data_IF_007074561175
#
_entry.id   IF_007074561175
#
_cell.length_a   1.000
_cell.length_b   1.000
_cell.length_c   1.000
_cell.angle_alpha   90.00
_cell.angle_beta   90.00
_cell.angle_gamma   90.00
#
_symmetry.space_group_name_H-M   'P 1'
#
loop_
_entity.id
_entity.type
_entity.pdbx_description
1 polymer ?
#
# COMPACT_ATOMS: atom_id res chain seq x y z
N UNK A 1 -28.74 38.87 5.06
CA UNK A 1 -29.37 37.45 5.21
C UNK A 1 -28.92 36.87 3.88
N UNK A 2 -28.83 37.18 2.51
CA UNK A 2 -28.39 36.61 1.69
C UNK A 2 -26.78 36.02 1.94
N UNK A 3 -25.97 37.38 2.47
CA UNK A 3 -24.76 37.04 2.24
C UNK A 3 -24.00 35.53 3.18
N UNK A 4 -25.36 35.45 4.24
CA UNK A 4 -24.87 34.39 5.36
C UNK A 4 -25.32 32.86 4.42
N UNK A 5 -26.49 32.86 3.58
CA UNK A 5 -26.79 31.62 2.88
C UNK A 5 -25.76 31.09 2.00
N UNK A 6 -25.76 32.18 1.68
CA UNK A 6 -23.59 32.11 0.00
C UNK A 6 -22.70 31.47 1.01
N UNK A 7 -22.35 31.59 2.18
CA UNK A 7 -21.26 30.99 2.98
C UNK A 7 -21.42 29.93 3.21
N UNK A 8 -22.92 29.60 4.20
CA UNK A 8 -23.18 28.17 4.09
C UNK A 8 -23.43 27.58 3.28
N UNK A 9 -23.78 27.76 1.62
CA UNK A 9 -23.60 26.86 0.57
C UNK A 9 -22.19 26.84 -0.13
N UNK A 10 -20.88 28.22 0.35
CA UNK A 10 -20.22 27.93 0.00
C UNK A 10 -19.27 26.47 0.99
N UNK A 11 -19.49 26.64 2.27
CA UNK A 11 -18.77 25.42 3.00
C UNK A 11 -19.46 24.26 2.76
N UNK A 12 -20.47 23.87 2.42
CA UNK A 12 -21.19 22.65 2.22
C UNK A 12 -20.40 22.75 0.46
N UNK A 13 -20.42 23.07 0.17
CA UNK A 13 -19.65 22.93 -1.16
C UNK A 13 -18.32 22.34 -1.22
N UNK A 14 -17.44 23.00 -0.53
CA UNK A 14 -15.99 22.55 0.00
C UNK A 14 -15.84 21.56 1.02
N UNK A 15 -16.91 20.65 1.61
CA UNK A 15 -16.83 19.05 1.88
C UNK A 15 -16.91 18.40 1.22
N UNK A 16 -16.61 18.16 -0.39
CA UNK A 16 -16.55 17.88 -1.69
C UNK A 16 -15.52 16.93 -1.36
N UNK A 17 -15.18 16.04 -0.77
CA UNK A 17 -14.98 14.58 -0.30
C UNK A 17 -13.36 14.47 -0.93
N UNK A 18 -12.69 14.88 0.17
CA UNK A 18 -10.66 14.64 0.72
C UNK A 18 -11.65 12.84 1.57
N UNK A 19 -11.85 12.04 0.64
CA UNK A 19 -12.24 11.23 1.57
C UNK A 19 -11.28 9.69 1.77
N UNK A 20 -10.21 10.20 1.25
CA UNK A 20 -9.09 9.04 1.27
C UNK A 20 -8.33 9.76 2.40
N UNK A 21 -8.25 8.86 3.68
CA UNK A 21 -6.58 8.96 4.90
C UNK A 21 -5.62 8.80 3.86
N UNK A 22 -4.63 9.28 3.69
CA UNK A 22 -3.10 9.17 3.51
C UNK A 22 -2.60 9.25 4.86
N UNK A 23 -1.63 7.62 4.98
CA UNK A 23 -0.79 7.86 6.22
C UNK A 23 0.61 7.58 5.75
N UNK A 24 1.21 8.53 6.24
CA UNK A 24 3.27 8.71 5.81
C UNK A 24 3.81 8.04 6.82
N UNK A 25 4.86 7.17 6.64
CA UNK A 25 6.10 6.99 7.09
C UNK A 25 7.27 6.64 6.73
N UNK A 26 8.23 7.77 6.95
CA UNK A 26 9.55 7.38 5.81
C UNK A 26 9.31 7.04 4.16
N UNK A 27 9.58 5.57 3.71
CA UNK A 27 9.24 5.62 2.46
C UNK A 27 7.62 5.30 2.56
N UNK A 28 7.36 4.57 3.43
CA UNK A 28 5.48 3.92 3.22
C UNK A 28 4.88 5.13 3.34
N UNK A 29 3.78 4.79 2.36
CA UNK A 29 2.50 5.36 2.10
C UNK A 29 1.28 4.56 2.18
N UNK A 30 0.73 4.46 3.11
CA UNK A 30 -0.67 3.66 2.77
C UNK A 30 -1.86 4.76 3.17
N UNK A 31 -2.69 4.34 1.86
CA UNK A 31 -3.77 4.62 1.93
C UNK A 31 -5.21 3.88 2.76
N UNK A 32 -6.34 5.22 3.24
CA UNK A 32 -7.60 4.09 3.32
C UNK A 32 -8.71 5.05 3.75
N UNK A 33 -10.00 4.30 3.47
CA UNK A 33 -11.11 4.88 3.06
C UNK A 33 -12.43 4.51 4.54
N UNK A 34 -13.47 5.28 4.27
CA UNK A 34 -14.13 4.75 5.33
C UNK A 34 -15.09 3.76 4.42
N UNK A 35 -14.85 2.11 5.06
CA UNK A 35 -15.60 1.23 4.10
C UNK A 35 -16.85 0.65 4.88
N UNK A 36 -17.83 0.61 4.23
CA UNK A 36 -18.82 0.00 4.71
C UNK A 36 -19.74 0.59 5.91
N UNK A 37 -19.42 1.82 5.90
CA UNK A 37 -19.58 2.34 7.88
C UNK A 37 -19.07 2.33 8.30
N UNK A 38 -17.51 1.94 8.17
CA UNK A 38 -16.58 1.90 9.15
C UNK A 38 -16.97 3.26 10.21
N UNK A 39 -16.35 3.58 11.14
CA UNK A 39 -15.95 4.26 12.41
C UNK A 39 -14.98 4.80 12.10
N UNK A 40 -13.59 4.46 11.50
CA UNK A 40 -12.31 4.76 11.16
C UNK A 40 -12.28 4.37 9.72
N UNK A 41 -11.26 5.52 8.74
CA UNK A 41 -10.81 5.10 7.86
C UNK A 41 -10.12 3.60 7.88
N UNK A 42 -10.48 2.66 7.02
CA UNK A 42 -9.58 1.45 6.78
C UNK A 42 -8.30 1.48 5.55
N UNK A 43 -7.21 0.88 6.08
CA UNK A 43 -6.22 1.24 5.08
C UNK A 43 -6.31 0.04 4.07
N UNK A 44 -6.56 -0.46 3.27
CA UNK A 44 -6.36 -1.05 1.77
C UNK A 44 -5.08 -1.17 1.11
N UNK A 45 -4.66 -0.19 0.86
CA UNK A 45 -3.24 -0.01 0.09
C UNK A 45 -2.02 0.29 0.82
N UNK A 46 -1.00 -0.25 0.89
CA UNK A 46 -0.07 0.39 1.34
C UNK A 46 1.11 0.43 0.31
N UNK A 47 2.07 1.31 -0.06
CA UNK A 47 3.12 1.29 -1.08
C UNK A 47 4.24 1.67 -0.15
N UNK A 48 5.26 0.87 -0.45
CA UNK A 48 6.80 1.17 0.42
C UNK A 48 7.69 1.64 -0.95
N UNK A 49 8.22 2.51 -0.67
CA UNK A 49 9.50 2.96 -1.77
C UNK A 49 10.67 3.19 -1.34
N UNK A 50 11.48 2.06 -2.08
CA UNK A 50 12.91 1.92 -1.07
C UNK A 50 13.89 3.20 -1.94
N UNK A 51 13.77 3.73 -3.00
CA UNK A 51 14.33 4.58 -3.79
C UNK A 51 13.96 5.83 -2.80
N UNK A 52 13.34 5.89 -1.94
CA UNK A 52 13.40 7.39 -0.85
C UNK A 52 14.32 6.97 0.13
N UNK A 53 14.88 7.50 0.72
CA UNK A 53 15.80 7.78 1.99
C UNK A 53 14.65 8.14 3.52
N UNK A 54 14.89 7.10 3.90
CA UNK A 54 13.77 7.20 5.61
C UNK A 54 14.20 5.89 6.26
N UNK A 55 13.09 6.11 6.93
CA UNK A 55 12.52 5.13 8.63
C UNK A 55 13.38 3.56 8.37
N UNK A 56 14.04 2.87 8.27
CA UNK A 56 13.54 1.53 7.94
C UNK A 56 13.03 0.42 8.44
N UNK A 57 11.92 0.83 9.89
CA UNK A 57 10.97 0.37 10.70
C UNK A 57 10.30 -0.05 9.62
N UNK A 58 9.48 0.28 8.66
CA UNK A 58 8.70 -0.45 7.82
C UNK A 58 9.40 -1.93 7.30
N UNK A 59 10.93 -1.96 6.90
CA UNK A 59 11.40 -2.94 6.69
C UNK A 59 11.40 -4.05 7.42
N UNK A 60 11.10 -4.11 8.84
CA UNK A 60 10.97 -5.56 9.54
C UNK A 60 9.88 -5.62 9.72
N UNK A 61 8.73 -5.31 9.17
CA UNK A 61 7.29 -5.45 9.48
C UNK A 61 7.93 -7.48 8.23
N UNK A 62 6.73 -8.19 8.38
CA UNK A 62 6.72 -9.38 7.88
C UNK A 62 5.48 -9.71 6.92
N UNK A 63 5.56 -10.96 5.74
CA UNK A 63 4.87 -10.82 4.57
C UNK A 63 4.64 -12.33 4.48
N UNK A 64 3.75 -12.53 4.40
CA UNK A 64 3.06 -14.40 4.03
C UNK A 64 2.75 -13.42 2.29
N UNK A 65 3.78 -14.19 1.71
CA UNK A 65 3.46 -13.67 0.22
C UNK A 65 2.34 -14.93 -0.46
N UNK A 66 2.21 -15.91 0.57
CA UNK A 66 1.24 -17.07 -0.02
C UNK A 66 1.08 -17.90 1.43
N UNK A 67 -0.37 -18.42 1.60
CA UNK A 67 -1.12 -19.24 2.59
C UNK A 67 0.23 -20.55 3.11
N UNK A 68 1.12 -21.12 2.18
CA UNK A 68 1.92 -21.95 2.67
C UNK A 68 3.67 -21.06 2.50
N UNK A 69 3.46 -19.58 2.25
CA UNK A 69 5.03 -19.09 2.48
C UNK A 69 5.20 -18.89 3.62
N UNK A 70 6.82 -19.10 4.16
CA UNK A 70 7.22 -18.86 5.28
C UNK A 70 7.15 -17.33 5.73
N UNK A 71 6.80 -16.80 6.90
CA UNK A 71 6.92 -15.27 7.13
C UNK A 71 8.75 -14.84 6.76
N UNK A 72 8.50 -13.58 5.97
CA UNK A 72 9.33 -13.31 5.54
C UNK A 72 9.55 -11.51 5.92
N UNK A 73 10.86 -10.79 6.51
CA UNK A 73 10.76 -9.65 6.39
C UNK A 73 10.74 -8.95 5.26
N UNK A 74 10.36 -7.63 5.20
CA UNK A 74 10.40 -7.04 3.28
C UNK A 74 11.60 -6.56 3.37
N UNK A 75 12.72 -6.05 4.26
CA UNK A 75 14.35 -5.59 4.25
C UNK A 75 14.72 -7.39 3.61
N UNK A 76 14.24 -8.48 3.70
CA UNK A 76 15.21 -9.25 3.86
C UNK A 76 14.65 -10.23 2.33
N UNK A 77 13.78 -10.04 1.58
CA UNK A 77 13.14 -10.25 0.38
C UNK A 77 14.61 -10.54 -1.01
N UNK A 78 14.02 -11.38 -1.51
CA UNK A 78 14.96 -11.52 -2.78
C UNK A 78 14.07 -12.28 -3.47
N UNK A 79 14.60 -11.75 -4.96
CA UNK A 79 13.56 -12.37 -6.45
C UNK A 79 13.42 -13.97 -6.20
N UNK A 80 14.57 -14.27 -6.15
CA UNK A 80 14.56 -16.22 -5.86
C UNK A 80 13.45 -16.72 -4.83
N UNK A 81 13.52 -15.94 -3.80
CA UNK A 81 12.26 -16.30 -2.40
C UNK A 81 11.63 -16.40 -3.45
N UNK A 82 10.54 -14.72 -3.92
CA UNK A 82 9.41 -14.40 -4.30
C UNK A 82 9.08 -14.77 -5.29
N UNK A 83 9.72 -15.37 -6.27
CA UNK A 83 9.45 -16.30 -7.37
C UNK A 83 8.72 -17.10 -7.10
N UNK A 84 9.17 -18.35 -5.96
CA UNK A 84 8.64 -19.37 -5.60
C UNK A 84 6.93 -19.49 -5.19
N UNK A 85 6.64 -17.98 -4.66
CA UNK A 85 4.87 -17.55 -4.38
C UNK A 85 4.55 -17.15 -5.06
N UNK A 86 5.16 -16.12 -6.02
CA UNK A 86 4.36 -14.88 -6.34
C UNK A 86 4.36 -15.02 -8.60
N UNK A 87 3.71 -15.08 -9.18
CA UNK A 87 4.15 -14.79 -10.52
C UNK A 87 4.40 -13.97 -11.05
N UNK A 88 5.58 -13.67 -12.18
CA UNK A 88 6.35 -12.52 -12.66
C UNK A 88 5.00 -11.78 -13.12
N UNK A 89 5.24 -10.52 -12.55
CA UNK A 89 4.78 -9.59 -13.26
C UNK A 89 4.35 -9.23 -14.88
N UNK A 90 3.15 -9.38 -15.46
CA UNK A 90 3.23 -9.19 -16.63
C UNK A 90 2.59 -7.82 -16.74
N UNK A 91 3.09 -6.65 -18.05
CA UNK A 91 2.83 -5.86 -18.22
C UNK A 91 1.15 -5.66 -18.93
N UNK A 92 0.33 -5.13 -18.51
CA UNK A 92 -1.14 -5.01 -19.41
C UNK A 92 -1.17 -4.83 -20.93
N UNK A 93 -1.56 -5.64 -22.10
CA UNK A 93 -1.15 -4.69 -23.15
C UNK A 93 -1.70 -3.56 -23.88
N UNK A 94 -2.39 -3.04 -23.25
CA UNK A 94 -2.77 -1.65 -23.41
C UNK A 94 -1.87 -0.42 -23.02
N UNK A 95 -0.54 -1.10 -22.08
CA UNK A 95 -0.17 0.05 -21.64
C UNK A 95 1.01 0.46 -22.66
N UNK A 96 1.47 2.00 -23.25
CA UNK A 96 2.60 2.45 -23.87
C UNK A 96 3.93 1.92 -23.90
N UNK A 97 4.03 1.26 -25.32
CA UNK A 97 5.58 0.57 -25.45
C UNK A 97 6.60 1.09 -24.53
N UNK A 98 7.01 2.23 -24.43
CA UNK A 98 7.88 2.91 -23.57
C UNK A 98 7.81 2.21 -21.88
N UNK A 99 6.42 2.33 -21.45
CA UNK A 99 6.49 1.59 -20.57
C UNK A 99 6.77 -0.14 -20.24
N UNK A 100 6.29 -0.44 -20.79
CA UNK A 100 6.47 -1.98 -21.04
C UNK A 100 7.95 -2.23 -21.20
N UNK A 101 8.46 -1.12 -22.01
CA UNK A 101 9.71 -1.67 -22.27
C UNK A 101 10.58 -1.35 -20.76
N UNK A 102 10.13 -0.25 -19.98
CA UNK A 102 10.67 0.31 -18.42
C UNK A 102 10.62 -0.97 -17.55
N UNK A 103 8.74 -1.34 -17.51
CA UNK A 103 8.76 -2.76 -16.68
C UNK A 103 9.80 -3.76 -16.90
N UNK A 104 10.23 -4.08 -18.21
CA UNK A 104 11.08 -5.36 -18.35
C UNK A 104 12.71 -4.88 -17.99
N UNK A 105 13.04 -3.94 -17.26
CA UNK A 105 14.58 -3.36 -16.73
C UNK A 105 14.74 -3.92 -15.50
N UNK A 106 13.32 -4.22 -14.71
CA UNK A 106 12.86 -4.56 -13.85
C UNK A 106 12.97 -5.71 -13.05
N UNK A 107 12.84 -6.88 -12.44
CA UNK A 107 12.28 -7.92 -11.83
C UNK A 107 10.67 -7.73 -11.23
N UNK A 108 9.65 -7.99 -11.47
CA UNK A 108 8.58 -7.37 -10.83
C UNK A 108 7.68 -8.97 -10.84
N UNK A 109 7.10 -9.04 -9.25
CA UNK A 109 6.66 -10.57 -9.50
C UNK A 109 4.82 -9.54 -8.78
N UNK A 110 3.80 -9.99 -9.27
CA UNK A 110 2.27 -9.77 -8.30
C UNK A 110 1.42 -10.93 -8.46
N UNK A 111 0.29 -10.84 -7.75
CA UNK A 111 -0.06 -11.62 -7.57
C UNK A 111 -0.74 -11.80 -5.17
N UNK A 112 -2.10 -12.36 -4.85
CA UNK A 112 -2.26 -12.35 -3.71
C UNK A 112 -2.21 -11.19 -2.84
N UNK A 113 -2.85 -9.93 -3.84
CA UNK A 113 -2.64 -8.63 -3.24
C UNK A 113 -1.19 -7.68 -3.03
N UNK A 114 -0.46 -8.92 -3.66
CA UNK A 114 0.89 -8.15 -3.79
C UNK A 114 1.73 -7.79 -5.05
N UNK A 115 2.54 -6.35 -5.04
CA UNK A 115 3.35 -6.17 -6.05
C UNK A 115 4.58 -5.51 -5.21
N UNK A 116 5.96 -6.63 -6.16
CA UNK A 116 6.89 -6.26 -5.25
C UNK A 116 8.28 -5.93 -7.04
N UNK A 117 8.93 -5.20 -6.31
CA UNK A 117 9.83 -4.90 -7.49
C UNK A 117 11.22 -4.71 -7.62
N UNK A 118 11.83 -5.50 -7.94
CA UNK A 118 13.39 -4.99 -7.91
C UNK A 118 14.24 -4.88 -8.77
N UNK A 119 15.38 -4.31 -8.49
CA UNK A 119 16.64 -4.18 -9.37
C UNK A 119 18.12 -4.77 -9.25
N UNK A 120 18.41 -5.35 -10.28
CA UNK A 120 19.53 -6.19 -9.45
C UNK A 120 19.63 -6.94 -8.57
N UNK A 121 18.74 -7.47 -8.34
CA UNK A 121 18.39 -8.38 -6.96
C UNK A 121 18.26 -7.05 -5.75
N UNK A 122 18.18 -5.92 -6.11
CA UNK A 122 18.37 -4.69 -4.76
C UNK A 122 16.32 -4.98 -4.72
N UNK A 123 15.91 -4.31 -3.46
CA UNK A 123 14.61 -4.35 -3.44
C UNK A 123 14.20 -3.33 -3.40
N UNK A 124 13.15 -2.45 -4.63
CA UNK A 124 13.12 -0.85 -5.02
C UNK A 124 11.97 -0.60 -4.64
N UNK A 125 10.45 -1.98 -4.39
CA UNK A 125 9.38 -1.30 -3.85
C UNK A 125 8.14 -2.49 -3.54
N UNK A 126 7.56 -2.13 -2.07
CA UNK A 126 6.64 -3.49 -2.40
C UNK A 126 4.85 -2.81 -1.86
N UNK A 127 3.79 -3.30 -3.03
CA UNK A 127 2.74 -2.70 -3.16
C UNK A 127 2.00 -4.12 -2.26
N UNK A 128 1.27 -3.29 -1.61
CA UNK A 128 0.29 -4.73 -0.99
C UNK A 128 -1.10 -3.68 -0.81
N UNK A 129 -1.94 -4.40 -1.64
CA UNK A 129 -2.97 -3.90 -1.64
C UNK A 129 -4.50 -5.12 -1.74
N UNK A 130 -5.50 -5.00 -0.90
CA UNK A 130 -6.93 -5.79 -0.79
C UNK A 130 -7.45 -5.00 -1.75
N UNK A 131 -7.71 -4.43 -2.38
CA UNK A 131 -8.80 -3.87 -3.39
C UNK A 131 -7.88 -3.15 -4.68
N UNK A 132 -7.42 -3.74 -5.39
CA UNK A 132 -6.52 -3.70 -6.67
C UNK A 132 -7.07 -4.14 -8.38
N UNK A 133 -7.05 -3.57 -9.35
CA UNK A 133 -6.87 -4.26 -10.92
C UNK A 133 -8.99 -4.99 -10.69
N UNK A 134 -9.71 -4.47 -9.90
CA UNK A 134 -11.36 -5.08 -9.99
C UNK A 134 -11.58 -6.71 -8.86
N UNK A 135 -9.97 -7.00 -8.36
CA UNK A 135 -10.17 -7.73 -7.88
C UNK A 135 -10.00 -7.50 -6.24
N UNK A 136 -10.45 -8.42 -4.96
CA UNK A 136 -10.62 -8.50 -3.71
C UNK A 136 -9.55 -9.39 -3.04
N UNK A 137 -8.47 -9.21 -2.75
CA UNK A 137 -7.57 -9.92 -1.70
C UNK A 137 -7.27 -9.44 -0.44
N UNK A 138 -6.79 -10.45 0.24
CA UNK A 138 -6.65 -10.27 1.46
C UNK A 138 -5.23 -10.23 2.00
N UNK A 139 -4.46 -9.71 1.18
CA UNK A 139 -2.53 -9.81 1.69
C UNK A 139 -2.73 -9.74 3.03
N UNK A 140 -1.75 -10.45 3.41
CA UNK A 140 -1.28 -10.55 4.93
C UNK A 140 -0.05 -9.69 5.35
N UNK A 141 -0.07 -9.05 6.71
CA UNK A 141 1.63 -8.59 7.17
C UNK A 141 1.39 -9.18 8.53
N UNK A 142 2.52 -9.09 8.92
CA UNK A 142 2.89 -9.42 10.24
C UNK A 142 3.51 -8.22 10.99
N UNK A 143 3.70 -7.84 12.66
CA UNK A 143 4.48 -7.42 13.37
C UNK A 143 5.53 -7.67 12.85
N UNK A 144 6.74 -7.22 13.47
CA UNK A 144 8.15 -7.36 13.49
C UNK A 144 8.42 -8.34 14.47
N UNK A 145 8.04 -8.68 15.63
CA UNK A 145 8.21 -9.66 16.55
C UNK A 145 7.00 -11.16 16.40
N UNK A 146 6.59 -11.22 14.93
CA UNK A 146 5.77 -12.31 14.66
C UNK A 146 4.77 -12.62 16.03
N UNK A 147 4.53 -11.47 16.61
CA UNK A 147 3.72 -12.33 17.39
C UNK A 147 1.75 -11.92 16.70
N UNK A 148 1.76 -10.57 16.43
CA UNK A 148 0.46 -10.51 15.55
C UNK A 148 0.50 -10.53 13.52
N UNK A 149 -0.53 -10.97 13.39
CA UNK A 149 -1.03 -10.95 11.89
C UNK A 149 -2.11 -10.68 11.59
N UNK A 150 -2.10 -9.37 10.31
CA UNK A 150 -3.24 -8.85 9.96
C UNK A 150 -3.43 -8.92 8.21
N UNK A 151 -5.16 -9.23 7.84
CA UNK A 151 -5.16 -9.28 6.40
C UNK A 151 -5.52 -8.02 6.21
N UNK A 152 -5.29 -6.90 5.16
CA UNK A 152 -6.10 -5.79 4.90
C UNK A 152 -7.52 -5.84 4.33
N UNK A 153 -8.09 -5.44 4.34
CA UNK A 153 -7.79 -3.88 4.91
C UNK A 153 -7.55 -3.42 6.74
N UNK A 154 -6.90 -2.50 6.93
CA UNK A 154 -5.61 -2.58 7.97
C UNK A 154 -6.62 -1.57 8.39
N UNK A 155 -6.89 -1.34 9.95
CA UNK A 155 -7.14 -0.45 11.10
C UNK A 155 -6.03 0.72 10.93
N UNK A 156 -5.78 2.07 11.52
CA UNK A 156 -5.11 3.11 11.96
C UNK A 156 -4.07 2.50 12.96
N UNK A 157 -4.81 1.56 14.14
CA UNK A 157 -3.46 1.04 15.22
C UNK A 157 -3.00 -0.12 14.85
N UNK A 158 -3.82 -0.95 13.52
CA UNK A 158 -2.81 -2.52 12.91
C UNK A 158 -1.70 -1.66 12.10
N UNK A 159 -1.60 -0.72 11.48
CA UNK A 159 -0.51 0.01 10.51
C UNK A 159 0.14 0.22 11.31
N UNK A 160 -0.14 1.06 12.26
CA UNK A 160 1.05 1.07 13.76
C UNK A 160 1.79 0.34 13.99
N UNK A 161 1.32 -0.98 14.78
CA UNK A 161 1.73 -2.10 15.39
C UNK A 161 2.63 -2.34 14.31
N UNK A 162 2.05 -2.76 12.73
CA UNK A 162 2.87 -3.24 11.78
C UNK A 162 4.30 -2.56 11.75
N UNK A 163 3.73 -1.16 11.13
CA UNK A 163 4.94 -0.15 10.36
C UNK A 163 5.73 1.01 11.26
N UNK A 164 4.85 0.92 12.30
CA UNK A 164 5.43 1.60 13.81
C UNK A 164 4.54 3.40 13.22
N UNK A 165 4.52 4.41 14.17
CA UNK A 165 3.93 5.59 14.25
C UNK A 165 3.97 6.32 13.20
N UNK A 166 2.97 7.39 12.20
CA UNK A 166 2.93 7.73 11.08
C UNK A 166 3.70 9.08 11.30
N UNK A 167 4.77 9.55 10.30
CA UNK A 167 5.29 10.59 10.72
C UNK A 167 4.53 11.79 10.67
N UNK A 168 3.02 11.60 9.34
CA UNK A 168 2.24 12.15 8.96
C UNK A 168 0.86 11.80 8.68
N UNK A 169 -0.34 12.19 9.35
CA UNK A 169 -1.51 12.03 8.94
C UNK A 169 -2.51 12.77 8.10
N UNK A 170 -3.03 13.01 6.90
CA UNK A 170 -3.62 13.66 6.39
C UNK A 170 -5.10 13.59 4.86
N UNK A 171 -6.04 14.11 4.99
CA UNK A 171 -7.02 13.56 3.84
C UNK A 171 -6.05 14.15 2.64
N UNK A 172 -6.53 13.32 1.53
CA UNK A 172 -5.98 13.53 0.00
C UNK A 172 -7.43 13.37 -1.02
N UNK A 173 -7.52 13.94 -2.14
CA UNK A 173 -8.99 14.21 -2.54
C UNK A 173 -8.38 12.72 -3.75
N UNK A 174 -7.44 12.52 -4.72
CA UNK A 174 -7.22 11.54 -5.26
C UNK A 174 -6.09 10.25 -4.98
N UNK A 175 -6.09 9.29 -4.99
CA UNK A 175 -4.92 8.43 -4.76
C UNK A 175 -4.72 7.80 -6.31
N UNK A 176 -3.27 8.53 -6.91
CA UNK A 176 -2.87 8.09 -7.93
C UNK A 176 -1.67 6.98 -7.36
N UNK A 177 -1.75 5.94 -8.23
CA UNK A 177 -1.17 4.87 -8.34
C UNK A 177 -0.15 5.14 -9.01
#
# INVERSE_FOLDING_TARGET
MRLILVSLLLATLLTGCANVSRFEKGPLVAHGEQIDGSGEPLYYVVGIDLGKAGDSRPLEALLRLSPDSPPVSIGALRPQQVARYLPPFVPPPQWPDSWKQKSRENDAYTGGGFHIVFREGRLLSVGICSHCAGEREEPVVGTPDGQHWYALPLTRQQVIDVFGHPDRVHKVNEVRY
#
